data_IF_542349948043
#
_entry.id   IF_542349948043
#
_cell.length_a   1.000
_cell.length_b   1.000
_cell.length_c   1.000
_cell.angle_alpha   90.00
_cell.angle_beta   90.00
_cell.angle_gamma   90.00
#
_symmetry.space_group_name_H-M   'P 1'
#
loop_
_entity.id
_entity.type
_entity.pdbx_description
1 polymer ?
#
# COMPACT_ATOMS: atom_id res chain seq x y z
N UNK A 1 -17.15 17.30 -21.39
CA UNK A 1 -16.77 16.97 -20.19
C UNK A 1 -16.69 15.52 -20.18
N UNK A 2 -15.23 15.19 -20.41
CA UNK A 2 -14.82 13.74 -20.47
C UNK A 2 -15.05 13.13 -18.92
N UNK A 3 -16.11 12.52 -18.78
CA UNK A 3 -16.64 11.38 -17.91
C UNK A 3 -15.46 10.59 -17.74
N UNK A 4 -14.68 10.38 -17.00
CA UNK A 4 -13.63 9.26 -16.28
C UNK A 4 -14.33 8.28 -16.13
N UNK A 5 -14.89 7.51 -16.27
CA UNK A 5 -15.25 6.02 -15.85
C UNK A 5 -14.02 5.16 -15.24
N UNK A 6 -14.56 4.60 -14.01
CA UNK A 6 -13.65 3.66 -13.63
C UNK A 6 -12.78 2.77 -14.16
N UNK A 7 -13.56 2.29 -15.42
CA UNK A 7 -12.82 1.43 -15.97
C UNK A 7 -12.12 2.38 -17.08
N UNK A 8 -11.98 3.51 -17.39
CA UNK A 8 -10.69 4.32 -17.85
C UNK A 8 -9.34 4.68 -16.81
N UNK A 9 -10.48 4.86 -15.54
CA UNK A 9 -8.89 4.87 -14.63
C UNK A 9 -7.89 3.58 -14.74
N UNK A 10 -8.49 2.24 -14.66
CA UNK A 10 -8.22 1.18 -14.49
C UNK A 10 -7.17 0.63 -15.51
N UNK A 11 -7.78 0.92 -16.84
CA UNK A 11 -7.02 1.28 -18.66
C UNK A 11 -5.88 2.12 -18.08
N UNK A 12 -5.92 3.63 -17.77
CA UNK A 12 -4.70 4.26 -17.73
C UNK A 12 -3.50 3.45 -16.76
N UNK A 13 -4.01 3.21 -15.70
CA UNK A 13 -2.80 2.71 -14.74
C UNK A 13 -2.14 1.48 -15.23
N UNK A 14 -2.96 0.77 -16.11
CA UNK A 14 -2.48 -0.30 -16.96
C UNK A 14 -1.66 -0.52 -18.12
N UNK A 15 -1.58 0.90 -18.39
CA UNK A 15 -1.06 1.45 -19.38
C UNK A 15 0.28 2.47 -18.98
N UNK A 16 0.31 3.05 -17.68
CA UNK A 16 1.17 3.49 -16.95
C UNK A 16 2.02 2.14 -16.39
N UNK A 17 1.53 1.52 -15.93
CA UNK A 17 2.32 0.17 -15.43
C UNK A 17 3.55 -0.52 -16.50
N UNK A 18 2.88 -0.45 -17.48
CA UNK A 18 3.70 -1.11 -18.60
C UNK A 18 4.71 0.01 -19.73
N UNK A 19 4.61 0.69 -18.82
CA UNK A 19 5.68 1.52 -18.71
C UNK A 19 6.97 1.05 -18.91
N UNK A 20 7.89 1.50 -20.27
CA UNK A 20 9.45 0.64 -20.13
C UNK A 20 10.05 1.62 -18.72
N UNK A 21 10.86 0.84 -18.09
CA UNK A 21 11.64 1.50 -16.39
C UNK A 21 10.46 1.57 -15.62
N UNK A 22 9.03 0.85 -15.46
CA UNK A 22 8.34 0.76 -14.43
C UNK A 22 8.72 -0.61 -13.52
N UNK A 23 9.42 -1.21 -14.30
CA UNK A 23 10.14 -2.53 -13.18
C UNK A 23 11.56 -2.47 -12.60
N UNK A 24 12.22 -0.83 -13.03
CA UNK A 24 13.77 -0.58 -12.44
C UNK A 24 13.70 -0.41 -11.12
N UNK A 25 14.50 -0.90 -10.40
CA UNK A 25 15.04 -1.04 -8.64
C UNK A 25 15.30 0.44 -8.76
N UNK A 26 14.48 1.38 -8.07
CA UNK A 26 14.85 2.65 -7.33
C UNK A 26 15.09 2.85 -5.55
N UNK A 27 16.68 3.34 -5.67
CA UNK A 27 16.60 3.77 -4.23
C UNK A 27 15.98 4.84 -3.55
N UNK A 28 15.45 4.75 -2.07
CA UNK A 28 14.38 5.19 -1.50
C UNK A 28 15.10 5.75 -0.32
N UNK A 29 15.76 7.01 -0.13
CA UNK A 29 16.28 7.50 1.24
C UNK A 29 14.96 7.98 1.83
N UNK A 30 14.51 7.70 2.84
CA UNK A 30 13.94 8.03 3.62
C UNK A 30 13.78 8.63 5.00
N UNK A 31 13.54 9.53 5.81
CA UNK A 31 13.55 10.23 6.62
C UNK A 31 12.33 10.56 7.51
N UNK A 32 12.09 9.41 8.49
CA UNK A 32 10.19 10.29 8.71
C UNK A 32 10.55 9.89 10.29
N UNK A 33 9.52 10.44 11.13
CA UNK A 33 9.30 10.07 12.15
C UNK A 33 8.85 8.61 12.72
N UNK A 34 8.88 7.79 13.73
CA UNK A 34 8.40 6.68 14.46
C UNK A 34 6.44 6.56 14.16
N UNK A 35 6.22 8.14 14.27
CA UNK A 35 4.91 8.33 14.13
C UNK A 35 4.44 8.45 12.70
N UNK A 36 5.20 8.68 12.02
CA UNK A 36 4.72 8.38 10.26
C UNK A 36 5.40 7.04 10.06
N UNK A 37 5.92 6.51 10.66
CA UNK A 37 6.43 4.92 10.20
C UNK A 37 5.04 4.27 10.54
N UNK A 38 4.29 4.07 11.62
CA UNK A 38 3.39 3.28 12.26
C UNK A 38 2.69 3.62 11.07
N UNK A 39 1.53 5.24 11.18
CA UNK A 39 0.73 5.53 10.67
C UNK A 39 1.15 5.07 8.62
N UNK A 40 2.30 5.27 8.50
CA UNK A 40 2.93 4.36 6.61
C UNK A 40 2.39 3.32 6.56
N UNK A 41 2.56 2.46 7.45
CA UNK A 41 2.45 0.96 8.20
C UNK A 41 0.87 0.33 7.87
N UNK A 42 0.25 1.31 9.27
CA UNK A 42 -1.28 1.35 8.55
C UNK A 42 -2.24 1.44 7.47
N UNK A 43 -1.43 2.39 6.41
CA UNK A 43 -2.33 3.13 5.40
C UNK A 43 -1.80 2.14 4.21
N UNK A 44 -0.80 1.40 4.43
CA UNK A 44 -0.52 0.13 3.47
C UNK A 44 -1.31 -0.50 3.59
N UNK A 45 -1.08 -1.56 4.83
CA UNK A 45 -2.37 -2.43 5.03
C UNK A 45 -3.52 -1.91 5.14
N UNK A 46 -4.21 -0.96 5.39
CA UNK A 46 -5.41 -0.62 4.78
C UNK A 46 -5.89 -0.65 3.47
N UNK A 47 -5.24 -0.06 2.89
CA UNK A 47 -5.17 -0.12 1.14
C UNK A 47 -5.08 -1.09 0.57
N UNK A 48 -4.47 -2.17 0.91
CA UNK A 48 -4.30 -3.63 0.76
C UNK A 48 -5.55 -4.56 1.05
N UNK A 49 -6.34 -3.99 2.42
CA UNK A 49 -7.41 -4.39 2.83
C UNK A 49 -7.91 -4.13 2.11
N UNK A 50 -8.81 -2.80 1.18
CA UNK A 50 -9.74 -2.44 0.54
C UNK A 50 -10.31 -3.59 -0.51
N UNK A 51 -11.15 -4.01 -0.15
CA UNK A 51 -12.22 -4.99 -0.83
C UNK A 51 -12.68 -4.40 -2.05
N UNK A 52 -12.68 -5.14 -3.21
CA UNK A 52 -13.20 -4.47 -4.28
C UNK A 52 -14.46 -4.00 -4.74
N UNK A 53 -15.37 -3.48 -3.79
CA UNK A 53 -16.79 -2.93 -3.78
C UNK A 53 -16.44 -1.22 -3.13
N UNK A 54 -15.06 -0.64 -2.96
CA UNK A 54 -15.04 0.78 -2.73
C UNK A 54 -14.49 1.00 -4.63
N UNK A 55 -14.82 2.00 -4.86
CA UNK A 55 -14.47 2.50 -6.53
C UNK A 55 -13.16 3.50 -6.57
N UNK A 56 -12.10 2.94 -5.28
CA UNK A 56 -10.92 3.28 -5.26
C UNK A 56 -10.22 2.09 -5.18
N UNK A 57 -10.58 0.76 -5.08
CA UNK A 57 -10.11 -0.42 -5.15
C UNK A 57 -9.76 -1.24 -6.62
N UNK A 58 -10.19 -0.50 -7.68
CA UNK A 58 -9.95 -0.68 -8.97
C UNK A 58 -8.71 -0.45 -9.18
N UNK A 59 -7.68 0.48 -8.64
CA UNK A 59 -5.81 0.49 -9.05
C UNK A 59 -5.63 -0.73 -8.54
N UNK A 60 -5.95 -1.24 -7.64
CA UNK A 60 -5.29 -2.61 -6.27
C UNK A 60 -5.30 -3.87 -7.29
N UNK A 61 -7.10 -3.87 -7.92
CA UNK A 61 -6.82 -5.00 -8.44
C UNK A 61 -6.22 -5.39 -9.98
N UNK A 62 -5.94 -4.11 -10.34
CA UNK A 62 -4.61 -4.03 -11.69
C UNK A 62 -3.84 -4.82 -11.46
N UNK A 63 -2.88 -4.02 -10.13
CA UNK A 63 -1.72 -4.75 -9.84
C UNK A 63 -1.80 -6.42 -9.18
N UNK A 64 -0.48 -6.97 -10.15
CA UNK A 64 -0.25 -8.12 -9.00
C UNK A 64 0.32 -8.17 -7.86
N UNK A 65 -0.12 -9.11 -7.41
CA UNK A 65 -0.45 -9.66 -6.04
C UNK A 65 1.43 -9.64 -5.45
N UNK A 66 2.12 -9.52 -5.98
CA UNK A 66 3.93 -9.92 -5.83
C UNK A 66 4.00 -8.94 -5.73
N UNK A 67 3.46 -7.48 -6.63
CA UNK A 67 3.63 -6.22 -5.77
C UNK A 67 2.73 -5.35 -4.82
N UNK A 68 2.21 -6.39 -4.77
CA UNK A 68 1.05 -5.72 -3.31
C UNK A 68 2.05 -6.22 -1.70
N UNK A 69 2.31 -7.35 -2.38
CA UNK A 69 3.33 -7.99 -1.07
C UNK A 69 4.69 -7.48 -0.41
N UNK A 70 5.72 -7.15 -1.62
CA UNK A 70 6.65 -6.23 -1.89
C UNK A 70 5.85 -4.91 -1.30
N UNK A 71 4.95 -3.93 -1.74
CA UNK A 71 4.45 -2.91 -0.71
C UNK A 71 4.45 -3.27 0.76
N UNK A 72 3.68 -4.54 1.29
CA UNK A 72 3.45 -4.59 2.22
C UNK A 72 4.87 -5.04 2.95
N UNK A 73 5.96 -5.81 2.46
CA UNK A 73 7.06 -5.84 3.24
C UNK A 73 8.26 -4.38 3.38
N UNK A 74 8.18 -3.39 2.35
CA UNK A 74 8.35 -2.34 3.02
C UNK A 74 7.87 -1.68 4.15
N UNK A 75 6.31 -1.50 4.66
CA UNK A 75 5.68 -1.56 5.50
C UNK A 75 6.62 -2.17 6.96
N UNK A 76 6.05 -3.62 6.80
CA UNK A 76 6.98 -4.17 7.52
C UNK A 76 8.90 -4.07 8.06
N UNK A 77 9.26 -3.20 7.01
CA UNK A 77 11.14 -3.03 6.68
C UNK A 77 11.11 -1.87 7.44
N UNK A 78 10.51 -0.61 7.16
CA UNK A 78 10.08 0.58 8.41
C UNK A 78 9.52 0.29 9.61
N UNK A 79 9.24 -0.26 9.91
CA UNK A 79 8.66 -0.76 11.36
C UNK A 79 9.78 -1.95 11.73
N UNK A 80 10.23 -2.87 11.70
CA UNK A 80 11.69 -3.12 11.87
C UNK A 80 12.95 -1.92 12.00
N UNK A 81 13.13 -1.18 10.94
CA UNK A 81 14.15 -0.20 11.06
C UNK A 81 13.73 0.86 12.09
N UNK A 82 12.74 1.33 12.21
CA UNK A 82 11.83 2.04 13.33
C UNK A 82 11.96 1.59 14.89
N UNK A 83 11.96 0.20 15.00
CA UNK A 83 12.25 -0.34 16.55
C UNK A 83 10.18 -0.28 16.59
N UNK A 84 9.17 -0.51 15.49
CA UNK A 84 8.31 -0.54 16.34
C UNK A 84 7.49 -1.89 15.91
N UNK A 85 7.99 -2.54 15.23
CA UNK A 85 7.09 -4.29 15.39
C UNK A 85 6.39 -4.53 16.43
N UNK A 86 6.69 -4.55 17.37
CA UNK A 86 6.45 -4.78 18.87
C UNK A 86 4.81 -3.71 18.90
N UNK A 87 5.57 -2.80 19.16
CA UNK A 87 4.14 -1.50 18.75
C UNK A 87 2.90 -1.97 18.40
N UNK A 88 3.44 -2.21 17.06
CA UNK A 88 2.10 -2.43 15.76
C UNK A 88 1.23 -3.47 16.05
N UNK A 89 2.21 -4.74 16.58
CA UNK A 89 0.99 -5.80 16.85
C UNK A 89 0.68 -5.39 17.85
N UNK A 90 1.13 -4.99 18.86
CA UNK A 90 0.10 -4.60 20.07
C UNK A 90 -1.03 -4.02 19.85
N UNK A 91 -0.65 -2.69 18.69
CA UNK A 91 -2.16 -1.76 18.35
C UNK A 91 -3.18 -2.45 17.40
N UNK A 92 -2.36 -3.75 16.49
CA UNK A 92 -3.12 -4.68 16.04
C UNK A 92 -4.07 -5.60 16.78
N UNK A 93 -3.48 -5.79 18.01
CA UNK A 93 -4.56 -7.08 18.57
C UNK A 93 -5.12 -6.12 19.69
N UNK A 94 -4.84 -5.09 19.65
CA UNK A 94 -6.36 -3.78 20.70
C UNK A 94 -7.24 -3.36 19.30
N UNK A 95 -7.14 -3.13 18.52
CA UNK A 95 -7.68 -3.06 17.23
C UNK A 95 -8.52 -4.16 16.95
N UNK A 96 -8.05 -5.82 17.52
CA UNK A 96 -9.31 -6.70 16.77
C UNK A 96 -10.31 -7.14 18.07
N UNK A 97 -10.30 -6.23 19.08
CA UNK A 97 -11.05 -6.67 20.30
C UNK A 97 -13.06 -6.23 19.90
N UNK A 98 -13.28 -5.81 18.63
CA UNK A 98 -14.69 -5.93 18.58
C UNK A 98 -14.94 -6.21 17.13
N UNK A 99 -15.07 -7.61 17.39
CA UNK A 99 -15.72 -8.49 16.38
C UNK A 99 -16.69 -10.12 17.33
#
# INVERSE_FOLDING_TARGET
MIMLTTNDVAQVFDTILSIPGMNELVKIDLKISRKNVLLLNHVIERGLLAKVDDKASNLLTSVPEENLEELRSIGGECLLKAGLIELSEKLNALSGTTK
#
